data_IF_926740850920
#
_entry.id   IF_926740850920
#
_cell.length_a   1.000
_cell.length_b   1.000
_cell.length_c   1.000
_cell.angle_alpha   90.00
_cell.angle_beta   90.00
_cell.angle_gamma   90.00
#
_symmetry.space_group_name_H-M   'P 1'
#
loop_
_entity.id
_entity.type
_entity.pdbx_description
1 polymer ?
#
# COMPACT_ATOMS: atom_id res chain seq x y z
N UNK A 1 20.56 -14.88 -15.83
CA UNK A 1 20.87 -15.37 -14.68
C UNK A 1 21.16 -13.85 -14.12
N UNK A 2 20.21 -13.06 -12.96
CA UNK A 2 19.30 -14.16 -12.09
C UNK A 2 18.46 -12.76 -11.40
N UNK A 3 17.20 -13.49 -11.30
CA UNK A 3 16.46 -12.84 -11.23
C UNK A 3 16.22 -12.98 -9.70
N UNK A 4 16.31 -12.00 -8.88
CA UNK A 4 15.93 -12.07 -7.59
C UNK A 4 14.95 -10.93 -7.45
N UNK A 5 13.64 -11.96 -7.25
CA UNK A 5 12.75 -11.44 -7.12
C UNK A 5 12.40 -11.72 -5.39
N UNK A 6 12.23 -11.05 -4.29
CA UNK A 6 12.55 -10.76 -3.09
C UNK A 6 10.71 -11.07 -2.51
N UNK A 7 10.24 -11.80 -3.13
CA UNK A 7 8.83 -12.31 -2.68
C UNK A 7 9.48 -13.15 -1.16
N UNK A 8 9.50 -12.19 -0.04
CA UNK A 8 9.24 -12.95 1.21
C UNK A 8 7.25 -11.64 1.38
N UNK A 9 6.59 -12.44 1.85
CA UNK A 9 5.08 -12.43 1.86
C UNK A 9 5.21 -11.96 3.31
N UNK A 10 5.02 -10.69 3.57
CA UNK A 10 5.10 -9.73 4.69
C UNK A 10 3.67 -9.70 5.42
N UNK A 11 4.03 -10.60 6.64
CA UNK A 11 2.31 -10.63 7.66
C UNK A 11 1.65 -9.39 7.39
N UNK A 12 2.06 -8.47 7.39
CA UNK A 12 1.44 -7.08 7.17
C UNK A 12 0.32 -7.40 5.80
N UNK A 13 0.62 -7.73 5.11
CA UNK A 13 0.05 -7.81 3.86
C UNK A 13 -1.69 -8.25 4.45
N UNK A 14 -1.79 -9.26 4.68
CA UNK A 14 -3.01 -10.05 5.29
C UNK A 14 -4.26 -8.52 6.12
N UNK A 15 -3.94 -7.94 6.66
CA UNK A 15 -3.83 -6.87 7.01
C UNK A 15 -4.20 -5.28 6.16
N UNK A 16 -3.38 -5.38 5.28
CA UNK A 16 -3.47 -4.48 4.00
C UNK A 16 -4.51 -5.28 3.11
N UNK A 17 -5.01 -6.45 2.56
CA UNK A 17 -5.83 -6.66 1.56
C UNK A 17 -6.63 -6.50 2.53
N UNK A 18 -7.27 -7.29 4.12
CA UNK A 18 -8.46 -6.73 4.67
C UNK A 18 -8.90 -5.22 4.13
N UNK A 19 -8.05 -4.51 4.78
CA UNK A 19 -8.23 -2.80 4.30
C UNK A 19 -8.92 -2.58 2.93
N UNK A 20 -8.40 -2.82 1.77
CA UNK A 20 -8.13 -2.79 1.08
C UNK A 20 -10.00 -3.62 0.07
N UNK A 21 -10.23 -4.78 0.68
CA UNK A 21 -11.26 -5.23 0.47
C UNK A 21 -12.53 -4.06 1.38
N UNK A 22 -12.60 -3.48 2.02
CA UNK A 22 -13.44 -3.12 2.69
C UNK A 22 -13.61 -1.65 2.37
N UNK A 23 -12.50 -0.86 1.20
CA UNK A 23 -12.85 0.35 0.32
C UNK A 23 -13.26 -0.11 -0.99
N UNK A 24 -12.95 -1.71 -1.52
CA UNK A 24 -13.71 -2.22 -2.54
C UNK A 24 -14.98 -2.16 -2.41
N UNK A 25 -15.37 -2.56 -0.90
CA UNK A 25 -16.86 -2.76 -0.78
C UNK A 25 -17.66 -0.88 -1.07
N UNK A 26 -16.95 -0.18 -0.19
CA UNK A 26 -17.46 0.88 -0.29
C UNK A 26 -17.56 1.06 -1.16
N UNK A 27 -16.35 1.58 -2.62
CA UNK A 27 -16.33 2.04 -3.94
C UNK A 27 -17.55 1.09 -4.79
N UNK A 28 -18.22 -0.06 -4.46
CA UNK A 28 -19.31 -1.04 -5.28
C UNK A 28 -20.42 0.10 -4.76
N UNK A 29 -20.52 0.30 -3.35
CA UNK A 29 -21.94 1.29 -2.49
C UNK A 29 -21.64 2.73 -3.68
N UNK A 30 -20.61 3.67 -3.41
CA UNK A 30 -20.65 5.02 -4.45
C UNK A 30 -21.10 4.49 -5.64
N UNK A 31 -20.76 3.66 -6.62
CA UNK A 31 -21.01 3.52 -7.68
C UNK A 31 -22.73 2.97 -7.69
N UNK A 32 -23.34 2.71 -6.83
CA UNK A 32 -24.32 2.41 -6.79
C UNK A 32 -25.45 3.80 -6.21
N UNK A 33 -25.08 4.41 -5.72
CA UNK A 33 -25.13 5.79 -5.10
C UNK A 33 -25.67 6.64 -5.99
N UNK A 34 -24.27 6.85 -7.18
CA UNK A 34 -24.22 7.51 -8.24
C UNK A 34 -25.46 6.96 -9.60
N UNK A 35 -25.45 5.36 -9.31
CA UNK A 35 -26.21 5.06 -10.42
C UNK A 35 -28.19 5.25 -9.85
N UNK A 36 -28.24 5.72 -8.47
CA UNK A 36 -29.25 6.22 -7.86
C UNK A 36 -29.36 7.39 -8.00
N UNK A 37 -28.81 7.99 -8.37
CA UNK A 37 -28.51 9.79 -8.62
C UNK A 37 -29.09 10.48 -7.27
N UNK A 38 -28.31 9.69 -6.30
CA UNK A 38 -27.55 10.52 -4.75
C UNK A 38 -27.40 12.00 -5.17
N UNK A 39 -27.53 12.78 -4.00
CA UNK A 39 -26.45 14.02 -3.73
C UNK A 39 -25.16 14.24 -4.05
N UNK A 40 -24.83 15.11 -4.43
CA UNK A 40 -23.52 15.38 -4.98
C UNK A 40 -22.28 15.13 -3.44
N UNK A 41 -23.30 15.76 -2.76
CA UNK A 41 -22.42 16.07 -1.88
C UNK A 41 -21.92 14.41 -0.50
N UNK A 42 -23.19 13.92 -0.56
CA UNK A 42 -22.85 12.83 -0.49
C UNK A 42 -21.84 11.65 -0.58
N UNK A 43 -21.93 11.56 -2.05
CA UNK A 43 -20.99 10.98 -3.17
C UNK A 43 -20.01 11.17 -2.53
N UNK A 44 -19.80 12.87 -2.64
CA UNK A 44 -17.93 13.53 -2.54
C UNK A 44 -17.87 12.59 -1.10
N UNK A 45 -18.75 12.57 -0.06
CA UNK A 45 -17.63 12.44 1.08
C UNK A 45 -17.56 11.07 1.37
N UNK A 46 -18.14 10.23 0.60
CA UNK A 46 -18.11 8.76 0.70
C UNK A 46 -16.82 8.81 -0.32
N UNK A 47 -16.22 9.18 -1.44
CA UNK A 47 -15.53 9.07 -2.01
C UNK A 47 -14.13 9.28 -1.01
N UNK A 48 -14.23 10.24 -0.51
CA UNK A 48 -12.97 10.95 0.39
C UNK A 48 -12.76 10.04 1.42
N UNK A 49 -14.06 9.47 2.04
CA UNK A 49 -13.72 8.31 3.00
C UNK A 49 -12.80 6.65 2.69
N UNK A 50 -13.12 6.64 1.03
CA UNK A 50 -12.17 5.89 0.15
C UNK A 50 -11.05 6.04 0.13
N UNK A 51 -10.56 7.57 -0.35
CA UNK A 51 -9.49 7.64 -0.97
C UNK A 51 -8.89 7.67 0.70
N UNK A 52 -9.25 8.14 1.52
CA UNK A 52 -8.49 7.86 3.06
C UNK A 52 -7.99 6.89 3.14
N UNK A 53 -8.89 5.62 2.99
CA UNK A 53 -8.56 4.14 3.94
C UNK A 53 -7.47 3.74 2.84
N UNK A 54 -7.64 4.22 1.23
CA UNK A 54 -6.22 3.68 0.11
C UNK A 54 -5.63 4.56 0.85
N UNK A 55 -5.31 5.68 1.18
CA UNK A 55 -4.17 6.29 1.31
C UNK A 55 -3.17 5.84 2.40
N UNK A 56 -4.31 5.39 3.73
CA UNK A 56 -3.80 4.31 5.25
C UNK A 56 -3.36 3.06 4.64
N UNK A 57 -3.87 2.64 3.76
CA UNK A 57 -3.44 0.93 3.42
C UNK A 57 -1.75 1.33 2.48
N UNK A 58 -1.64 2.17 1.77
CA UNK A 58 -0.22 2.58 1.14
C UNK A 58 0.47 2.70 2.39
N UNK A 59 0.24 4.02 3.47
CA UNK A 59 0.94 4.35 4.06
C UNK A 59 1.99 3.04 5.08
N UNK A 60 0.71 2.33 5.28
CA UNK A 60 0.98 0.70 5.96
C UNK A 60 2.20 -0.14 4.97
N UNK A 61 1.59 -0.23 4.07
CA UNK A 61 2.26 -1.12 3.23
C UNK A 61 4.28 -0.69 2.80
N UNK A 62 4.28 1.12 3.03
CA UNK A 62 5.44 1.84 3.03
C UNK A 62 6.29 1.10 4.17
N UNK A 63 5.39 1.75 5.00
CA UNK A 63 6.34 1.70 6.69
C UNK A 63 7.15 0.22 6.48
N UNK A 64 6.13 -0.43 6.60
CA UNK A 64 5.87 -1.97 7.18
C UNK A 64 7.56 -2.74 5.86
N UNK A 65 7.40 -2.42 4.90
CA UNK A 65 8.85 -2.67 3.71
C UNK A 65 9.95 -2.05 4.01
N UNK A 66 9.60 -0.43 4.78
CA UNK A 66 10.98 0.25 5.60
C UNK A 66 11.59 -0.86 6.28
N UNK A 67 10.48 -1.12 7.50
CA UNK A 67 10.87 -1.31 8.60
C UNK A 67 11.75 -3.06 8.22
N UNK A 68 11.16 -3.55 6.95
CA UNK A 68 12.01 -4.54 6.76
C UNK A 68 13.18 -4.88 6.44
N UNK A 69 12.92 -3.54 5.15
CA UNK A 69 14.36 -3.82 4.23
C UNK A 69 15.46 -3.05 5.09
N UNK A 70 15.41 -2.22 6.36
CA UNK A 70 16.26 -1.40 6.88
C UNK A 70 16.65 -2.38 7.14
N UNK A 71 16.55 -3.44 7.69
CA UNK A 71 17.76 -4.79 8.17
C UNK A 71 18.77 -5.49 7.52
N UNK A 72 17.66 -5.81 6.28
CA UNK A 72 18.59 -6.42 5.46
C UNK A 72 19.45 -5.11 4.94
N UNK A 73 19.37 -3.91 4.41
CA UNK A 73 19.66 -2.67 3.49
C UNK A 73 21.28 -2.86 4.63
N UNK A 74 20.88 -2.59 6.39
CA UNK A 74 22.15 -2.51 6.70
C UNK A 74 23.08 -3.19 7.42
N UNK A 75 22.44 -4.66 6.81
CA UNK A 75 22.90 -5.96 6.69
C UNK A 75 24.08 -6.22 5.07
N UNK A 76 23.35 -5.79 4.22
CA UNK A 76 23.90 -5.64 2.74
C UNK A 76 24.97 -4.46 2.63
N UNK A 77 24.65 -3.59 3.61
CA UNK A 77 25.98 -2.73 3.31
C UNK A 77 27.04 -3.24 3.95
N UNK A 78 27.67 -3.60 4.87
CA UNK A 78 28.17 -4.34 5.68
C UNK A 78 29.10 -5.33 4.15
N UNK A 79 28.23 -6.10 3.56
CA UNK A 79 28.55 -6.82 2.65
C UNK A 79 29.25 -5.86 1.54
N UNK A 80 29.20 -4.78 0.80
CA UNK A 80 29.29 -4.26 0.11
C UNK A 80 28.32 -4.35 -1.00
N UNK A 81 27.09 -4.82 -0.70
CA UNK A 81 25.94 -4.70 -2.06
C UNK A 81 24.99 -4.04 -1.96
N UNK A 82 24.57 -3.18 -3.03
CA UNK A 82 23.77 -2.31 -3.10
C UNK A 82 22.41 -2.17 -3.48
N UNK A 83 22.42 -3.77 -4.38
CA UNK A 83 20.86 -4.05 -4.54
C UNK A 83 19.68 -3.91 -3.22
N UNK A 84 20.03 -3.72 -1.77
CA UNK A 84 18.54 -3.83 -0.90
C UNK A 84 18.28 -2.17 -1.22
N UNK A 85 19.33 -1.12 -1.23
CA UNK A 85 19.01 -0.05 -1.27
C UNK A 85 18.53 0.83 -2.54
N UNK A 86 18.08 0.26 -3.48
CA UNK A 86 17.72 0.47 -5.05
C UNK A 86 16.71 0.41 -4.57
N UNK A 87 15.82 -1.12 -4.02
CA UNK A 87 14.55 -1.42 -3.71
C UNK A 87 13.84 -0.77 -3.01
N UNK A 88 14.68 -0.48 -2.12
CA UNK A 88 14.13 0.74 -0.75
C UNK A 88 14.02 2.81 -1.48
N UNK A 89 14.83 2.78 -2.14
CA UNK A 89 14.68 4.54 -2.80
C UNK A 89 13.69 4.18 -3.53
N UNK A 90 13.20 2.82 -4.62
CA UNK A 90 12.11 2.90 -5.18
C UNK A 90 10.56 2.55 -4.13
N UNK A 91 10.64 2.51 -3.24
CA UNK A 91 9.30 2.39 -2.44
C UNK A 91 8.56 3.82 -1.40
N UNK A 92 9.97 4.46 -1.48
CA UNK A 92 9.71 5.79 -0.66
C UNK A 92 9.25 7.10 -1.46
N UNK A 93 9.68 6.62 -2.71
CA UNK A 93 8.80 7.08 -4.24
C UNK A 93 7.00 7.68 -3.30
N UNK A 94 6.52 6.44 -3.01
CA UNK A 94 5.53 6.47 -3.06
C UNK A 94 4.94 6.88 -1.68
N UNK A 95 5.93 7.73 -0.82
CA UNK A 95 5.40 7.96 0.42
C UNK A 95 4.53 9.38 0.38
#
# INVERSE_FOLDING_TARGET
>A
MSEHDHEHPHQSHVAIIKRLKRADGHLRSIIAMIEEGRECVDIAQQLHAVEKAVCQAKRTLIQDHIDHCLEDTVSALDKGERAPLEAFKQITKYL
#
